data_IF_663738056379
#
_entry.id   IF_663738056379
#
_cell.length_a   1.000
_cell.length_b   1.000
_cell.length_c   1.000
_cell.angle_alpha   90.00
_cell.angle_beta   90.00
_cell.angle_gamma   90.00
#
_symmetry.space_group_name_H-M   'P 1'
#
loop_
_entity.id
_entity.type
_entity.pdbx_description
1 polymer ?
#
# COMPACT_ATOMS: atom_id res chain seq x y z
N UNK A 1 19.27 -6.75 13.41
CA UNK A 1 18.51 -7.47 14.19
C UNK A 1 17.28 -7.80 13.79
N UNK A 2 16.44 -6.22 13.02
CA UNK A 2 15.10 -6.79 12.39
C UNK A 2 15.72 -8.14 11.18
N UNK A 3 16.57 -7.67 10.35
CA UNK A 3 16.38 -8.93 9.32
C UNK A 3 16.87 -10.63 10.02
N UNK A 4 17.46 -10.75 11.13
CA UNK A 4 17.04 -11.88 11.96
C UNK A 4 15.77 -12.33 12.41
N UNK A 5 14.86 -11.44 12.27
CA UNK A 5 13.43 -11.69 13.02
C UNK A 5 12.31 -11.96 11.65
N UNK A 6 13.02 -11.63 10.20
CA UNK A 6 11.89 -11.98 9.34
C UNK A 6 12.46 -12.99 8.31
N UNK A 7 13.37 -14.08 8.83
CA UNK A 7 13.63 -15.22 8.17
C UNK A 7 12.37 -16.09 8.36
N UNK A 8 12.06 -16.44 7.49
CA UNK A 8 10.87 -17.44 7.39
C UNK A 8 9.59 -17.31 8.26
N UNK A 9 8.85 -15.92 7.74
CA UNK A 9 7.97 -15.16 8.19
C UNK A 9 7.35 -14.55 7.12
N UNK A 10 6.37 -14.07 7.22
CA UNK A 10 5.04 -13.35 6.77
C UNK A 10 5.04 -12.38 7.06
N UNK A 11 4.98 -10.71 6.53
CA UNK A 11 4.62 -9.74 7.18
C UNK A 11 3.20 -8.94 6.43
N UNK A 12 2.60 -8.32 7.32
CA UNK A 12 2.04 -6.97 6.41
C UNK A 12 1.95 -6.42 6.92
N UNK A 13 2.62 -5.17 5.94
CA UNK A 13 2.67 -3.52 6.18
C UNK A 13 1.45 -2.43 5.92
N UNK A 14 0.46 -2.35 6.50
CA UNK A 14 -0.11 -1.54 5.88
C UNK A 14 -0.13 -0.04 7.06
N UNK A 15 0.72 1.07 6.95
CA UNK A 15 0.71 2.18 7.56
C UNK A 15 -0.74 2.71 7.51
N UNK A 16 -0.96 3.63 8.84
CA UNK A 16 -2.11 4.44 8.98
C UNK A 16 -1.64 5.84 7.63
N UNK A 17 -0.80 6.51 7.84
CA UNK A 17 -0.26 7.20 7.05
C UNK A 17 1.14 7.09 5.93
N UNK A 18 1.00 7.67 4.95
CA UNK A 18 1.53 7.23 3.47
C UNK A 18 3.18 7.47 3.96
N UNK A 19 4.03 6.67 4.14
CA UNK A 19 5.56 5.81 4.35
C UNK A 19 6.56 5.85 3.42
N UNK A 20 6.38 5.65 2.57
CA UNK A 20 7.15 5.57 0.99
C UNK A 20 8.20 7.28 1.14
N UNK A 21 7.58 8.12 1.22
CA UNK A 21 7.86 9.42 0.85
C UNK A 21 8.59 10.20 1.96
N UNK A 22 8.38 9.57 3.04
CA UNK A 22 9.52 10.24 3.80
C UNK A 22 10.75 9.82 4.25
N UNK A 23 11.27 8.74 3.48
CA UNK A 23 12.39 8.49 2.75
C UNK A 23 12.92 9.36 1.94
N UNK A 24 12.29 9.56 0.96
CA UNK A 24 13.18 10.81 -0.40
C UNK A 24 13.59 12.26 0.06
N UNK A 25 12.49 12.80 1.45
CA UNK A 25 12.70 13.67 2.36
C UNK A 25 14.05 14.05 3.34
N UNK A 26 14.66 12.31 3.86
CA UNK A 26 15.23 12.63 4.75
C UNK A 26 16.67 11.17 4.46
N UNK A 27 17.01 11.25 2.80
CA UNK A 27 17.99 10.49 2.67
C UNK A 27 18.68 10.06 3.60
N UNK A 28 18.27 9.46 4.22
CA UNK A 28 18.94 8.75 5.35
C UNK A 28 19.09 7.03 4.36
N UNK A 29 20.44 6.57 4.84
CA UNK A 29 20.74 5.43 4.19
C UNK A 29 19.73 4.26 4.80
N UNK A 30 19.11 4.68 6.03
CA UNK A 30 17.86 3.41 6.45
C UNK A 30 16.65 3.25 5.98
N UNK A 31 16.03 4.27 4.92
CA UNK A 31 15.01 4.38 4.60
C UNK A 31 15.35 3.69 3.60
N UNK A 32 16.46 3.51 2.10
CA UNK A 32 16.51 3.15 1.05
C UNK A 32 16.95 1.81 1.54
N UNK A 33 17.33 1.26 2.91
CA UNK A 33 17.80 -0.25 2.56
C UNK A 33 15.96 -0.65 2.97
N UNK A 34 15.39 -0.03 3.94
CA UNK A 34 13.79 -0.46 4.24
C UNK A 34 13.27 -0.73 2.65
N UNK A 35 12.74 0.27 2.17
CA UNK A 35 12.63 -0.06 1.08
C UNK A 35 12.89 -1.01 -0.19
N UNK A 36 14.47 -0.83 -0.08
CA UNK A 36 15.36 -1.99 -1.20
C UNK A 36 15.04 -3.07 -1.19
N UNK A 37 14.94 -3.36 0.15
CA UNK A 37 15.10 -4.34 0.96
C UNK A 37 13.90 -5.79 1.95
N UNK A 38 13.37 -4.68 2.38
CA UNK A 38 12.26 -5.16 2.85
C UNK A 38 10.78 -5.39 1.99
N UNK A 39 10.66 -4.18 1.19
CA UNK A 39 9.55 -3.73 0.71
C UNK A 39 9.54 -4.27 -1.14
N UNK A 40 11.01 -4.33 -1.33
CA UNK A 40 11.72 -4.77 -2.88
C UNK A 40 10.86 -3.53 -3.95
N UNK A 41 11.06 -2.37 -3.43
CA UNK A 41 10.06 -1.56 -4.07
C UNK A 41 11.48 -0.38 -4.65
N UNK A 42 11.37 -0.09 -5.73
CA UNK A 42 12.88 0.56 -6.31
C UNK A 42 12.74 1.87 -6.27
N UNK A 43 11.24 2.34 -6.85
CA UNK A 43 10.66 4.08 -7.15
C UNK A 43 9.35 4.07 -6.48
N UNK A 44 8.68 4.63 -5.76
CA UNK A 44 7.66 4.98 -4.87
C UNK A 44 7.71 6.39 -4.48
N UNK A 45 6.19 7.39 -4.71
CA UNK A 45 6.38 8.36 -4.50
C UNK A 45 5.01 8.69 -3.44
N UNK A 46 4.31 9.86 -2.37
CA UNK A 46 3.01 9.86 -2.14
C UNK A 46 1.92 10.51 -3.45
N UNK A 47 1.62 10.03 -3.95
CA UNK A 47 0.66 11.00 -4.61
C UNK A 47 -0.57 11.96 -3.75
N UNK A 48 -0.23 12.85 -4.03
CA UNK A 48 -0.59 14.15 -3.33
C UNK A 48 -2.10 14.43 -4.71
N UNK A 49 -3.36 13.67 -4.08
CA UNK A 49 -4.70 12.98 -4.81
C UNK A 49 -5.73 14.02 -4.60
N UNK A 50 -5.59 15.04 -3.64
CA UNK A 50 -6.72 15.69 -3.12
C UNK A 50 -7.63 16.06 -3.40
N UNK A 51 -8.42 15.07 -2.98
CA UNK A 51 -9.85 14.59 -3.74
C UNK A 51 -9.96 13.66 -5.00
N UNK A 52 -9.05 13.05 -5.38
CA UNK A 52 -8.98 12.24 -6.79
C UNK A 52 -9.21 10.70 -6.11
N UNK A 53 -9.02 10.21 -5.20
CA UNK A 53 -9.01 9.06 -4.92
C UNK A 53 -10.33 8.32 -4.83
N UNK A 54 -10.73 7.81 -5.85
CA UNK A 54 -11.95 6.49 -5.18
C UNK A 54 -12.18 5.40 -5.15
N UNK A 55 -10.79 4.25 -5.05
CA UNK A 55 -10.56 3.22 -4.80
C UNK A 55 -8.99 2.68 -4.85
N UNK A 56 -8.83 1.78 -4.33
CA UNK A 56 -7.72 0.67 -4.71
C UNK A 56 -8.27 -0.46 -5.02
N UNK A 57 -7.93 -1.36 -6.12
CA UNK A 57 -8.87 -2.49 -6.95
C UNK A 57 -7.73 -3.46 -6.98
N UNK A 58 -7.98 -4.50 -6.61
CA UNK A 58 -7.37 -5.98 -6.45
C UNK A 58 -7.23 -6.28 -8.07
N UNK A 59 -5.97 -6.78 -7.91
CA UNK A 59 -5.37 -7.55 -9.35
C UNK A 59 -4.58 -8.58 -8.80
N UNK A 60 -3.83 -9.66 -9.94
CA UNK A 60 -2.92 -10.40 -9.45
C UNK A 60 -3.46 -11.23 -8.44
N UNK A 61 -4.32 -11.72 -8.38
CA UNK A 61 -4.73 -12.76 -7.17
C UNK A 61 -5.78 -11.96 -6.15
N UNK A 62 -5.66 -10.84 -5.92
CA UNK A 62 -6.49 -9.80 -5.26
C UNK A 62 -7.17 -9.82 -6.34
N UNK A 63 -8.22 -10.01 -7.05
CA UNK A 63 -8.97 -9.40 -8.23
C UNK A 63 -10.72 -9.60 -7.47
N UNK A 64 -11.18 -8.90 -7.72
CA UNK A 64 -12.54 -8.46 -7.00
C UNK A 64 -12.60 -7.71 -5.85
N UNK A 65 -11.36 -7.51 -4.84
CA UNK A 65 -11.27 -6.77 -3.94
C UNK A 65 -11.44 -5.44 -4.25
N UNK A 66 -12.48 -4.34 -3.86
CA UNK A 66 -11.89 -3.00 -3.95
C UNK A 66 -11.58 -2.35 -2.49
N UNK A 67 -10.73 -1.73 -2.26
CA UNK A 67 -10.70 -0.84 -0.58
C UNK A 67 -11.38 1.08 -1.40
N UNK A 68 -12.46 1.18 -0.81
CA UNK A 68 -12.96 2.38 -0.94
C UNK A 68 -13.08 3.08 -0.16
N UNK A 69 -13.02 4.35 0.31
CA UNK A 69 -12.98 5.46 1.53
C UNK A 69 -14.35 5.54 2.49
N UNK A 70 -14.39 5.50 3.46
CA UNK A 70 -15.22 5.54 4.30
C UNK A 70 -15.45 7.21 4.37
N UNK A 71 -16.26 7.96 3.60
CA UNK A 71 -16.26 9.45 3.79
C UNK A 71 -16.36 9.94 5.02
N UNK A 72 -16.85 9.02 6.03
CA UNK A 72 -17.74 9.16 7.40
C UNK A 72 -16.00 9.40 8.51
N UNK A 73 -15.25 8.46 7.91
CA UNK A 73 -14.32 8.63 8.78
C UNK A 73 -12.94 10.00 8.30
N UNK A 74 -12.86 10.07 7.06
CA UNK A 74 -12.49 11.02 6.36
C UNK A 74 -12.54 12.82 6.41
N UNK A 75 -14.28 12.96 6.61
CA UNK A 75 -14.82 14.59 7.15
C UNK A 75 -14.14 14.61 8.37
N UNK A 76 -13.61 13.88 9.06
CA UNK A 76 -13.17 14.00 10.47
C UNK A 76 -12.22 14.75 10.73
N UNK A 77 -11.27 14.18 9.41
CA UNK A 77 -9.80 14.49 9.41
C UNK A 77 -9.37 15.81 8.55
N UNK A 78 -9.91 15.89 7.67
CA UNK A 78 -10.15 16.68 6.40
C UNK A 78 -11.28 17.13 5.71
N UNK A 79 -12.34 18.02 6.35
CA UNK A 79 -13.67 18.40 6.35
C UNK A 79 -13.66 19.36 5.35
N UNK A 80 -12.65 19.80 4.68
CA UNK A 80 -12.63 20.54 3.42
C UNK A 80 -12.82 19.18 2.07
N UNK A 81 -12.16 17.83 2.16
CA UNK A 81 -11.92 17.27 1.10
C UNK A 81 -12.74 15.80 1.60
N UNK A 82 -13.50 15.43 1.24
CA UNK A 82 -14.50 14.38 1.26
C UNK A 82 -13.86 13.41 0.92
N UNK A 83 -12.51 13.00 0.32
CA UNK A 83 -11.85 11.67 -0.38
C UNK A 83 -10.61 11.97 0.32
N UNK A 84 -9.51 11.01 0.33
CA UNK A 84 -8.34 10.97 0.83
C UNK A 84 -6.92 11.38 -0.31
N UNK A 85 -6.36 11.93 -0.29
CA UNK A 85 -5.91 12.68 -0.46
C UNK A 85 -4.12 11.81 -0.49
N UNK A 86 -4.01 11.55 0.19
CA UNK A 86 -2.09 10.63 -0.07
C UNK A 86 -2.49 9.20 0.11
N UNK A 87 -1.89 9.03 -1.05
CA UNK A 87 -1.18 7.61 -0.45
C UNK A 87 -0.11 7.01 -1.26
N UNK A 88 0.76 6.50 -0.96
CA UNK A 88 1.61 5.62 -1.09
C UNK A 88 1.51 4.96 -2.94
N UNK A 89 2.25 5.41 -3.71
CA UNK A 89 2.20 5.36 -5.30
C UNK A 89 3.60 4.48 -5.77
N UNK A 90 3.89 3.28 -6.18
CA UNK A 90 4.53 2.29 -6.37
C UNK A 90 4.33 2.08 -7.92
N UNK A 91 5.51 3.16 -8.55
CA UNK A 91 5.57 2.80 -9.97
C UNK A 91 6.79 2.01 -10.34
N UNK A 92 7.60 1.46 -9.66
CA UNK A 92 8.97 0.66 -10.12
C UNK A 92 8.81 -0.66 -8.67
N UNK A 93 8.17 -1.43 -8.60
CA UNK A 93 7.89 -2.59 -7.76
C UNK A 93 9.36 -3.65 -8.63
N UNK A 94 10.29 -3.97 -7.33
CA UNK A 94 11.43 -4.46 -7.69
C UNK A 94 11.24 -6.11 -8.33
N UNK A 95 12.23 -6.75 -8.67
CA UNK A 95 12.23 -7.96 -8.67
C UNK A 95 11.53 -9.10 -7.66
N UNK A 96 10.59 -10.09 -8.00
CA UNK A 96 9.84 -10.71 -7.42
C UNK A 96 8.93 -10.18 -6.64
N UNK A 97 8.50 -8.71 -6.85
CA UNK A 97 7.42 -7.99 -6.63
C UNK A 97 6.38 -7.85 -7.15
N UNK A 98 5.41 -7.84 -6.75
CA UNK A 98 3.66 -8.23 -7.68
C UNK A 98 3.08 -7.27 -7.28
N UNK A 99 2.40 -6.48 -8.15
CA UNK A 99 1.37 -5.58 -7.88
C UNK A 99 -0.05 -6.35 -7.26
N UNK A 100 -0.55 -5.97 -6.20
CA UNK A 100 -1.90 -6.35 -5.85
C UNK A 100 -2.66 -5.84 -5.69
N UNK A 101 -2.46 -4.22 -5.73
CA UNK A 101 -3.48 -2.69 -5.42
C UNK A 101 -3.20 -2.59 -6.54
N UNK A 102 -4.17 -1.56 -7.14
CA UNK A 102 -4.21 -0.30 -8.11
C UNK A 102 -5.02 0.78 -8.03
N UNK A 103 -4.30 1.60 -7.58
CA UNK A 103 -5.37 3.22 -7.75
C UNK A 103 -6.63 3.40 -9.04
N UNK A 104 -7.75 3.48 -8.67
CA UNK A 104 -8.85 4.36 -9.34
C UNK A 104 -8.83 5.75 -8.80
N UNK A 105 -7.95 6.20 -9.74
CA UNK A 105 -8.02 8.19 -9.69
C UNK A 105 -8.80 8.91 -10.68
N UNK A 106 -9.21 10.09 -10.11
CA UNK A 106 -9.47 11.16 -10.95
C UNK A 106 -8.16 11.83 -11.60
N UNK A 107 -7.14 11.61 -11.26
CA UNK A 107 -5.91 12.35 -11.93
C UNK A 107 -5.10 11.34 -12.66
N UNK A 108 -5.33 11.60 -13.95
CA UNK A 108 -4.37 10.77 -14.58
C UNK A 108 -3.16 10.40 -14.94
N UNK A 109 -2.42 10.92 -14.10
CA UNK A 109 -1.08 10.88 -13.42
C UNK A 109 -1.03 9.77 -12.65
N UNK A 110 -1.71 9.37 -11.95
CA UNK A 110 -1.40 8.27 -10.84
C UNK A 110 -2.40 7.63 -11.10
N UNK A 111 -3.76 7.46 -12.18
CA UNK A 111 -4.87 6.28 -12.52
C UNK A 111 -3.96 5.04 -12.72
N UNK A 112 -4.12 3.91 -12.02
CA UNK A 112 -3.58 2.35 -12.66
C UNK A 112 -2.73 2.67 -12.08
N UNK A 113 -1.58 3.12 -11.08
CA UNK A 113 -0.24 2.84 -10.64
C UNK A 113 -0.58 2.16 -9.27
N UNK A 114 0.28 0.85 -8.88
CA UNK A 114 0.40 0.62 -7.97
C UNK A 114 0.20 1.16 -6.84
N UNK A 115 -0.42 0.80 -5.52
CA UNK A 115 -0.20 0.90 -4.42
C UNK A 115 -0.15 0.03 -3.02
N UNK A 116 -0.69 -1.24 -3.77
CA UNK A 116 -0.05 -2.32 -2.99
C UNK A 116 0.65 -3.61 -3.93
N UNK A 117 1.59 -4.17 -3.19
CA UNK A 117 2.09 -4.77 -3.58
C UNK A 117 2.71 -6.40 -2.77
N UNK A 118 2.77 -7.41 -3.21
CA UNK A 118 3.67 -8.45 -2.27
C UNK A 118 4.69 -8.63 -3.02
N UNK A 119 5.53 -9.07 -2.00
CA UNK A 119 6.81 -9.47 -2.36
C UNK A 119 7.02 -11.33 -2.16
N UNK A 120 7.52 -11.71 -2.91
CA UNK A 120 7.75 -13.52 -2.79
C UNK A 120 9.38 -13.81 -2.41
N UNK A 121 9.65 -13.96 -1.39
CA UNK A 121 10.95 -13.70 -0.56
C UNK A 121 11.45 -15.49 -0.94
N UNK A 122 13.05 -15.81 -0.85
CA UNK A 122 13.04 -17.12 -0.27
C UNK A 122 13.42 -17.00 1.09
N UNK A 123 12.96 -16.38 1.66
CA UNK A 123 13.04 -15.75 3.37
C UNK A 123 12.21 -15.82 4.17
N UNK A 124 11.70 -14.93 3.29
CA UNK A 124 10.34 -14.28 3.69
C UNK A 124 9.47 -13.54 2.58
N UNK A 125 8.03 -13.70 2.99
CA UNK A 125 6.98 -12.89 1.77
C UNK A 125 7.03 -11.31 2.92
N UNK A 126 6.35 -10.24 1.97
CA UNK A 126 5.83 -8.86 2.35
C UNK A 126 4.51 -8.93 1.50
N UNK A 127 3.51 -8.53 2.20
CA UNK A 127 2.43 -7.54 1.75
C UNK A 127 2.58 -5.99 2.35
N UNK A 128 2.58 -5.72 0.95
CA UNK A 128 2.60 -3.64 1.72
C UNK A 128 1.23 -2.95 1.01
N UNK A 129 0.54 -2.46 1.77
CA UNK A 129 -0.66 -1.44 1.41
C UNK A 129 -0.25 -0.06 1.56
N UNK A 130 -0.16 0.71 0.44
CA UNK A 130 0.03 1.72 0.24
C UNK A 130 -1.37 3.02 0.58
N UNK A 131 -2.79 2.44 0.45
CA UNK A 131 -3.58 3.26 1.07
C UNK A 131 -3.67 2.60 2.57
N UNK A 132 -4.09 4.14 3.18
CA UNK A 132 -4.55 4.21 5.00
C UNK A 132 -5.47 3.12 4.86
N UNK A 133 -5.24 1.94 5.74
CA UNK A 133 -6.60 0.99 5.67
C UNK A 133 -7.75 1.64 6.73
N UNK A 134 -7.53 2.37 7.50
CA UNK A 134 -8.06 2.88 8.96
C UNK A 134 -9.14 3.68 8.11
N UNK A 135 -8.73 4.48 7.29
CA UNK A 135 -9.99 5.67 6.52
C UNK A 135 -10.41 5.00 5.08
N UNK A 136 -10.67 3.11 5.13
CA UNK A 136 -11.32 2.48 4.94
C UNK A 136 -12.64 2.16 5.11
N UNK A 137 -13.31 1.51 4.23
CA UNK A 137 -14.79 1.04 4.46
C UNK A 137 -14.76 -0.41 5.30
N UNK A 138 -15.14 -0.39 6.30
CA UNK A 138 -14.79 -1.67 7.37
C UNK A 138 -15.18 -2.86 6.59
N UNK A 139 -15.94 -3.18 5.84
CA UNK A 139 -16.41 -4.34 5.12
C UNK A 139 -15.43 -4.29 4.11
N UNK A 140 -14.50 -3.42 3.43
CA UNK A 140 -13.89 -3.58 2.08
C UNK A 140 -12.31 -3.75 2.82
N UNK A 141 -12.14 -3.31 4.15
CA UNK A 141 -10.76 -3.79 4.84
C UNK A 141 -11.01 -5.04 4.88
N UNK A 142 -11.96 -5.84 5.84
CA UNK A 142 -12.40 -7.44 6.31
C UNK A 142 -11.94 -8.31 5.15
N UNK A 143 -12.70 -7.57 3.66
CA UNK A 143 -12.66 -8.39 2.51
C UNK A 143 -10.93 -8.98 1.95
N UNK A 144 -10.31 -7.41 2.27
CA UNK A 144 -8.82 -7.73 1.66
C UNK A 144 -8.12 -8.21 2.81
N UNK A 145 -8.13 -8.47 4.32
CA UNK A 145 -8.02 -8.75 5.33
C UNK A 145 -7.93 -10.54 5.25
N UNK A 146 -8.96 -10.85 5.26
CA UNK A 146 -9.60 -12.16 4.97
C UNK A 146 -8.55 -12.93 3.69
N UNK A 147 -8.51 -11.97 2.52
CA UNK A 147 -7.75 -12.95 1.21
C UNK A 147 -6.12 -12.69 1.26
N UNK A 148 -5.76 -11.43 2.68
CA UNK A 148 -4.08 -11.43 2.57
C UNK A 148 -3.67 -12.85 3.64
N UNK A 149 -4.25 -13.43 4.61
CA UNK A 149 -4.64 -14.45 5.35
C UNK A 149 -4.80 -15.66 4.52
N UNK A 150 -6.00 -15.88 3.04
CA UNK A 150 -5.70 -17.08 3.01
C UNK A 150 -4.49 -16.92 1.59
N UNK A 151 -3.99 -15.80 1.04
CA UNK A 151 -2.47 -15.87 0.42
C UNK A 151 -1.51 -15.96 1.25
N UNK A 152 -1.52 -15.95 2.06
CA UNK A 152 -0.47 -16.16 3.39
C UNK A 152 -0.73 -17.89 4.13
N UNK A 153 -1.49 -18.21 4.02
CA UNK A 153 -1.83 -19.98 4.14
C UNK A 153 -2.63 -19.90 5.43
N UNK A 154 -3.45 -19.37 5.84
CA UNK A 154 -3.89 -19.24 6.95
C UNK A 154 -5.65 -19.26 7.28
#
# INVERSE_FOLDING_TARGET
>A
IMQSFMDESYYLIAPCEPCIVYPAKFSSSGWNWFMNKILHVNFGYIGDLIGNFNSADGINGFSGIQLRPDTTKIANIWPQYNKLSNIDVIIEPGGFTVPILKLNSDDDYVDQEACGIRYYGSGFDVIYIGAPIWHMRSEDAKILGDKILEDMGF
#
